data_IF_149195107870
#
_entry.id   IF_149195107870
#
_cell.length_a   1.000
_cell.length_b   1.000
_cell.length_c   1.000
_cell.angle_alpha   90.00
_cell.angle_beta   90.00
_cell.angle_gamma   90.00
#
_symmetry.space_group_name_H-M   'P 1'
#
loop_
_entity.id
_entity.type
_entity.pdbx_description
1 polymer ?
#
# COMPACT_ATOMS: atom_id res chain seq x y z
N UNK A 1 11.74 9.36 -21.12
CA UNK A 1 11.18 7.75 -22.08
C UNK A 1 10.30 7.20 -21.59
N UNK A 2 9.27 6.98 -22.26
CA UNK A 2 7.58 6.90 -21.64
C UNK A 2 7.44 5.19 -21.62
N UNK A 3 8.21 4.88 -20.29
CA UNK A 3 8.05 3.75 -19.74
C UNK A 3 6.34 3.64 -19.53
N UNK A 4 5.95 2.71 -20.32
CA UNK A 4 4.88 1.93 -20.15
C UNK A 4 4.35 1.88 -18.41
N UNK A 5 2.98 1.94 -17.81
CA UNK A 5 3.18 1.71 -16.37
C UNK A 5 3.08 0.21 -16.22
N UNK A 6 4.02 -0.38 -15.44
CA UNK A 6 4.30 -1.47 -15.05
C UNK A 6 3.45 -2.70 -14.74
N UNK A 7 2.48 -2.01 -13.90
CA UNK A 7 0.63 -2.79 -13.63
C UNK A 7 -0.06 -2.97 -14.46
N UNK A 8 -0.14 -2.12 -15.94
CA UNK A 8 -0.60 -2.17 -17.33
C UNK A 8 -1.38 -4.00 -17.36
N UNK A 9 -0.98 -4.68 -16.94
CA UNK A 9 -1.41 -5.96 -16.84
C UNK A 9 -1.89 -6.71 -16.16
N UNK A 10 -1.91 -6.18 -15.01
CA UNK A 10 -2.05 -6.79 -13.39
C UNK A 10 -3.87 -6.34 -13.51
N UNK A 11 -4.79 -7.33 -13.18
CA UNK A 11 -6.09 -7.08 -13.56
C UNK A 11 -6.67 -7.44 -11.90
N UNK A 12 -6.15 -6.29 -10.76
CA UNK A 12 -7.14 -6.07 -9.44
C UNK A 12 -7.93 -4.78 -9.88
N UNK A 13 -9.19 -5.38 -9.59
CA UNK A 13 -10.19 -4.13 -8.41
C UNK A 13 -9.84 -3.78 -8.15
N UNK A 14 -9.14 -4.19 -6.42
CA UNK A 14 -8.63 -3.13 -5.67
C UNK A 14 -7.35 -3.82 -4.93
N UNK A 15 -7.08 -2.88 -4.23
CA UNK A 15 -5.67 -2.62 -3.57
C UNK A 15 -5.17 -2.03 -2.40
N UNK A 16 -4.56 -2.51 -1.41
CA UNK A 16 -4.39 -1.87 -0.39
C UNK A 16 -2.65 -1.59 -0.24
N UNK A 17 -2.27 -0.14 -0.15
CA UNK A 17 -1.01 -0.30 -0.08
C UNK A 17 -0.60 0.45 0.75
N UNK A 18 0.01 -0.16 1.89
CA UNK A 18 0.62 0.15 3.26
C UNK A 18 2.42 0.65 3.27
N UNK A 19 2.47 1.60 4.08
CA UNK A 19 3.76 1.54 4.33
C UNK A 19 4.27 2.65 5.52
N UNK A 20 5.47 2.26 6.07
CA UNK A 20 5.67 3.22 7.73
C UNK A 20 6.50 4.27 7.53
N UNK A 21 6.01 6.03 8.18
CA UNK A 21 6.34 7.02 7.83
C UNK A 21 8.48 6.89 8.34
N UNK A 22 8.52 5.92 9.10
CA UNK A 22 10.16 5.80 9.39
C UNK A 22 11.09 4.69 9.10
N UNK A 23 9.82 4.55 7.49
CA UNK A 23 11.05 3.45 6.94
C UNK A 23 11.91 4.36 6.05
N UNK A 24 13.35 4.03 6.44
CA UNK A 24 14.78 4.22 5.66
C UNK A 24 14.95 3.62 4.53
N UNK A 25 14.47 1.93 4.27
CA UNK A 25 14.48 0.96 3.41
C UNK A 25 13.44 1.68 2.22
N UNK A 26 12.71 1.88 2.68
CA UNK A 26 11.33 1.94 1.41
C UNK A 26 10.31 2.91 1.85
N UNK A 27 11.50 4.58 1.24
CA UNK A 27 10.87 5.50 1.70
C UNK A 27 9.28 5.96 1.36
N UNK A 28 8.12 6.54 2.16
CA UNK A 28 6.77 6.15 1.76
C UNK A 28 6.30 7.23 0.32
N UNK A 29 7.24 7.78 -0.25
CA UNK A 29 7.04 8.29 -1.43
C UNK A 29 7.00 6.39 -3.12
N UNK A 30 7.56 5.94 -2.35
CA UNK A 30 7.98 4.46 -3.07
C UNK A 30 5.93 4.08 -3.07
N UNK A 31 5.69 3.71 -1.92
CA UNK A 31 4.15 3.20 -1.66
C UNK A 31 3.39 4.23 -2.11
N UNK A 32 3.45 5.24 -2.45
CA UNK A 32 2.51 6.38 -3.19
C UNK A 32 2.75 6.22 -4.62
N UNK A 33 3.80 5.74 -5.22
CA UNK A 33 4.47 5.53 -6.69
C UNK A 33 3.37 3.85 -6.96
N UNK A 34 3.15 3.22 -6.28
CA UNK A 34 3.00 1.93 -6.45
C UNK A 34 1.17 1.95 -6.35
N UNK A 35 0.73 2.60 -4.92
CA UNK A 35 -1.04 3.37 -5.69
C UNK A 35 -1.43 4.09 -6.40
N UNK A 36 -0.69 5.38 -6.75
CA UNK A 36 -0.90 6.00 -8.10
C UNK A 36 -0.48 5.03 -9.52
N UNK A 37 0.31 4.28 -9.01
CA UNK A 37 0.37 3.51 -10.55
C UNK A 37 -0.46 2.81 -10.88
N UNK A 38 -1.25 1.45 -9.67
CA UNK A 38 -2.34 0.66 -9.70
C UNK A 38 -3.47 1.53 -10.03
N UNK A 39 -3.33 2.78 -9.46
CA UNK A 39 -4.95 4.06 -9.77
C UNK A 39 -5.01 4.09 -10.63
N UNK A 40 -3.90 4.13 -12.28
CA UNK A 40 -4.22 4.31 -13.21
C UNK A 40 -4.46 3.20 -13.94
N UNK A 41 -4.29 2.09 -13.75
CA UNK A 41 -4.71 0.86 -14.27
C UNK A 41 -6.43 0.72 -14.04
N UNK A 42 -7.61 1.58 -13.62
CA UNK A 42 -8.70 1.25 -12.74
C UNK A 42 -8.95 0.68 -11.54
N UNK A 43 -7.31 0.44 -10.98
CA UNK A 43 -7.65 -0.69 -9.83
C UNK A 43 -8.14 0.46 -8.43
N UNK A 44 -9.02 0.17 -7.67
CA UNK A 44 -9.18 0.67 -6.50
C UNK A 44 -8.02 0.82 -5.30
N UNK A 45 -7.17 1.69 -5.55
CA UNK A 45 -5.82 1.48 -4.79
C UNK A 45 -6.17 2.84 -3.62
N UNK A 46 -6.34 2.14 -2.47
CA UNK A 46 -6.05 3.17 -0.95
C UNK A 46 -4.62 2.84 -0.44
N UNK A 47 -4.15 3.70 -0.27
CA UNK A 47 -2.68 4.41 0.60
C UNK A 47 -3.16 4.23 2.25
N UNK A 48 -2.08 3.45 2.96
CA UNK A 48 -2.16 3.88 4.53
C UNK A 48 -0.66 4.29 4.80
N UNK A 49 -0.31 5.40 5.14
CA UNK A 49 1.11 5.19 5.75
C UNK A 49 0.80 5.55 7.57
N UNK A 50 1.82 4.50 7.84
CA UNK A 50 1.29 4.62 9.37
C UNK A 50 2.46 5.05 10.11
N UNK A 51 2.20 5.88 11.63
CA UNK A 51 3.58 6.83 12.37
C UNK A 51 4.18 5.52 12.93
N UNK A 52 4.13 4.17 12.66
CA UNK A 52 4.61 3.08 13.28
C UNK A 52 6.89 4.06 13.47
N UNK A 53 6.81 3.67 14.96
CA UNK A 53 8.38 4.01 15.04
C UNK A 53 9.77 2.73 14.41
N UNK A 54 9.10 1.86 14.41
CA UNK A 54 9.57 0.36 13.49
C UNK A 54 10.35 0.39 12.19
N UNK A 55 9.93 1.40 12.02
CA UNK A 55 10.23 1.60 10.26
C UNK A 55 10.71 0.41 9.21
N UNK A 56 11.15 -0.30 8.53
CA UNK A 56 10.68 -1.12 7.66
C UNK A 56 10.11 -2.13 8.39
N UNK A 57 10.64 -2.73 9.52
CA UNK A 57 9.76 -4.25 10.31
C UNK A 57 8.64 -3.97 11.05
N UNK A 58 7.60 -2.78 10.64
CA UNK A 58 6.70 -2.06 11.06
C UNK A 58 5.67 -3.15 10.45
N UNK A 59 5.53 -3.67 9.77
CA UNK A 59 4.70 -4.84 9.15
C UNK A 59 4.86 -5.74 9.69
N UNK A 60 5.84 -6.54 10.45
CA UNK A 60 6.08 -7.65 10.71
C UNK A 60 5.79 -7.23 12.63
N UNK A 61 6.00 -6.04 13.38
CA UNK A 61 6.19 -6.16 14.59
C UNK A 61 5.38 -5.03 15.16
N UNK A 62 4.41 -4.31 14.42
CA UNK A 62 4.03 -3.33 14.34
C UNK A 62 2.24 -3.79 14.47
N UNK A 63 1.56 -5.17 14.70
CA UNK A 63 0.97 -5.81 14.72
C UNK A 63 -0.69 -5.38 14.87
N UNK A 64 -1.02 -4.55 15.77
CA UNK A 64 -2.04 -3.96 15.61
C UNK A 64 -2.24 -3.38 14.85
N UNK A 65 -1.61 -2.31 14.76
CA UNK A 65 -2.20 -0.83 13.52
C UNK A 65 -2.00 -1.66 12.36
N UNK A 66 -1.45 -2.87 11.53
CA UNK A 66 -1.28 -3.42 10.87
C UNK A 66 -2.62 -4.17 10.39
N UNK A 67 -2.83 -4.93 11.08
CA UNK A 67 -3.82 -5.83 11.37
C UNK A 67 -5.22 -4.99 11.23
N UNK A 68 -5.24 -4.24 12.38
CA UNK A 68 -6.62 -3.37 12.45
C UNK A 68 -7.41 -2.55 10.31
N UNK A 69 -5.75 -1.71 10.23
CA UNK A 69 -5.91 -1.42 8.52
C UNK A 69 -6.57 -2.58 7.76
N UNK A 70 -5.80 -3.63 8.04
CA UNK A 70 -5.95 -4.71 6.93
C UNK A 70 -7.68 -5.41 7.16
N UNK A 71 -7.98 -5.68 8.27
CA UNK A 71 -9.35 -5.37 8.35
C UNK A 71 -10.29 -4.60 7.64
N UNK A 72 -9.89 -3.45 8.42
CA UNK A 72 -11.20 -2.42 7.93
C UNK A 72 -10.90 -2.43 6.22
N UNK A 73 -9.93 -2.55 5.99
CA UNK A 73 -9.59 -3.06 4.17
C UNK A 73 -10.67 -3.87 4.00
N UNK A 74 -10.45 -5.07 4.63
CA UNK A 74 -10.78 -6.79 3.91
C UNK A 74 -12.48 -6.71 3.98
N UNK A 75 -12.80 -6.29 5.38
CA UNK A 75 -14.81 -5.19 5.40
C UNK A 75 -15.10 -5.01 4.50
N UNK A 76 -14.47 -3.89 4.34
CA UNK A 76 -15.12 -3.01 2.78
C UNK A 76 -15.32 -3.84 1.54
N UNK A 77 -14.17 -4.88 1.27
CA UNK A 77 -14.60 -5.81 -0.20
C UNK A 77 -15.34 -6.51 -0.13
N UNK A 78 -16.52 -6.94 1.25
CA UNK A 78 -17.20 -7.91 1.30
C UNK A 78 -17.29 -9.22 0.68
N UNK A 79 -15.83 -9.51 1.28
CA UNK A 79 -15.36 -11.08 1.38
C UNK A 79 -15.91 -12.13 2.04
#
# INVERSE_FOLDING_TARGET
TDRCNPFKNVELQSALVMGAKTDLLFPTHQQKEIAELLSKTGCNSTLKITDSIQGHDAFLVDEENYSAEIAEYLNQLEI
#
